data_IF_067078118304
#
_entry.id   IF_067078118304
#
_cell.length_a   1.000
_cell.length_b   1.000
_cell.length_c   1.000
_cell.angle_alpha   90.00
_cell.angle_beta   90.00
_cell.angle_gamma   90.00
#
_symmetry.space_group_name_H-M   'P 1'
#
loop_
_entity.id
_entity.type
_entity.pdbx_description
1 polymer ?
#
# COMPACT_ATOMS: atom_id res chain seq x y z
N UNK A 1 10.64 -18.14 2.68
CA UNK A 1 10.34 -17.66 4.19
C UNK A 1 8.60 -18.23 3.51
N UNK A 2 7.92 -19.16 4.35
CA UNK A 2 6.55 -19.47 3.83
C UNK A 2 5.78 -18.60 4.56
N UNK A 3 5.37 -18.10 3.48
CA UNK A 3 3.68 -16.06 3.51
C UNK A 3 2.95 -16.93 2.98
N UNK A 4 1.84 -16.64 4.07
CA UNK A 4 0.29 -16.79 3.70
C UNK A 4 -0.38 -15.35 3.77
N UNK A 5 0.05 -14.60 2.52
CA UNK A 5 -0.04 -13.40 1.92
C UNK A 5 -1.50 -13.27 0.98
N UNK A 6 -2.11 -12.53 0.93
CA UNK A 6 -3.54 -12.62 0.24
C UNK A 6 -3.51 -11.09 -0.27
N UNK A 7 -3.47 -10.69 -1.47
CA UNK A 7 -3.37 -9.52 -1.94
C UNK A 7 -4.82 -9.35 -3.26
N UNK A 8 -5.94 -8.32 -2.53
CA UNK A 8 -7.18 -8.32 -3.34
C UNK A 8 -6.40 -7.32 -4.54
N UNK A 9 -7.24 -7.43 -5.21
CA UNK A 9 -6.81 -6.69 -7.09
C UNK A 9 -8.08 -6.40 -7.79
N UNK A 10 -8.33 -5.65 -7.98
CA UNK A 10 -8.89 -4.73 -9.45
C UNK A 10 -8.35 -5.54 -10.53
N UNK A 11 -9.17 -6.70 -11.15
CA UNK A 11 -8.64 -6.89 -12.84
C UNK A 11 -8.99 -5.87 -13.76
N UNK A 12 -8.07 -5.41 -14.74
CA UNK A 12 -8.49 -4.96 -15.80
C UNK A 12 -9.15 -6.03 -16.92
N UNK A 13 -9.74 -5.67 -18.10
CA UNK A 13 -10.25 -5.95 -19.32
C UNK A 13 -8.99 -6.81 -19.67
N UNK A 14 -7.29 -7.12 -19.73
CA UNK A 14 -6.12 -7.18 -19.90
C UNK A 14 -5.93 -8.40 -18.87
N UNK A 15 -6.57 -8.56 -17.74
CA UNK A 15 -6.56 -9.32 -16.35
C UNK A 15 -4.99 -8.70 -15.97
N UNK A 16 -4.70 -7.63 -16.06
CA UNK A 16 -3.40 -6.77 -15.57
C UNK A 16 -4.24 -5.72 -14.17
N UNK A 17 -3.23 -5.94 -13.26
CA UNK A 17 -3.91 -4.97 -11.94
C UNK A 17 -4.16 -3.11 -12.70
N UNK A 18 -5.30 -2.80 -12.42
CA UNK A 18 -5.73 -1.74 -13.28
C UNK A 18 -5.06 -0.93 -12.28
N UNK A 19 -5.32 -1.00 -10.95
CA UNK A 19 -4.59 0.70 -10.20
C UNK A 19 -3.76 0.96 -9.86
N UNK A 20 -2.69 1.85 -9.90
CA UNK A 20 -1.62 1.99 -9.75
C UNK A 20 -1.52 2.27 -7.73
N UNK A 21 -2.74 2.06 -7.20
CA UNK A 21 -2.27 2.41 -5.20
C UNK A 21 -2.11 0.48 -5.14
N UNK A 22 -2.59 -0.52 -6.02
CA UNK A 22 -2.42 -1.79 -6.06
C UNK A 22 -1.38 -2.14 -6.64
N UNK A 23 -0.67 -1.64 -7.44
CA UNK A 23 0.91 -1.84 -8.04
C UNK A 23 1.92 -1.59 -7.05
N UNK A 24 1.82 -0.57 -6.97
CA UNK A 24 2.63 -0.07 -5.22
C UNK A 24 2.85 -1.83 -4.39
N UNK A 25 1.54 -1.58 -2.97
CA UNK A 25 1.70 -3.16 -3.08
C UNK A 25 2.50 -4.29 -3.81
N UNK A 26 2.04 -4.32 -4.97
CA UNK A 26 2.46 -6.12 -5.47
C UNK A 26 4.10 -5.59 -5.96
N UNK A 27 4.68 -4.27 -6.17
CA UNK A 27 6.31 -4.46 -6.55
C UNK A 27 7.19 -4.15 -5.03
N UNK A 28 6.10 -4.28 -4.11
CA UNK A 28 6.62 -3.90 -2.54
C UNK A 28 7.06 -5.62 -1.96
N UNK A 29 5.80 -6.45 -2.53
CA UNK A 29 5.66 -7.95 -2.35
C UNK A 29 6.93 -8.38 -2.95
N UNK A 30 6.72 -7.78 -4.10
CA UNK A 30 8.31 -8.59 -5.33
C UNK A 30 9.57 -8.27 -4.54
N UNK A 31 9.16 -6.99 -4.56
CA UNK A 31 10.79 -6.65 -3.59
C UNK A 31 11.34 -7.00 -2.91
N UNK A 32 10.15 -7.73 -1.60
CA UNK A 32 11.07 -8.32 -0.64
C UNK A 32 10.97 -9.66 -0.78
N UNK A 33 10.43 -10.33 -2.09
CA UNK A 33 10.52 -11.75 -2.68
C UNK A 33 9.24 -12.50 -1.58
N UNK A 34 8.41 -11.81 -1.32
CA UNK A 34 7.11 -12.85 -0.66
C UNK A 34 6.36 -13.36 -1.02
N UNK A 35 6.25 -14.65 -0.70
CA UNK A 35 5.34 -15.42 -1.68
C UNK A 35 3.76 -14.68 -1.38
N UNK A 36 2.93 -14.56 -2.20
CA UNK A 36 1.65 -13.73 -1.97
C UNK A 36 0.65 -14.30 -3.45
N UNK A 37 -0.52 -14.64 -2.97
CA UNK A 37 -1.67 -15.02 -3.85
C UNK A 37 -2.49 -13.91 -4.60
N UNK A 38 -2.61 -13.61 -5.36
CA UNK A 38 -3.42 -12.37 -6.16
C UNK A 38 -5.25 -13.03 -6.19
N UNK A 39 -5.99 -12.42 -5.49
CA UNK A 39 -7.16 -12.57 -5.85
C UNK A 39 -7.98 -11.56 -6.11
N UNK A 40 -9.02 -11.54 -7.42
CA UNK A 40 -9.29 -10.85 -8.48
C UNK A 40 -10.16 -10.51 -7.72
N UNK A 41 -10.88 -9.03 -7.53
CA UNK A 41 -12.56 -8.79 -7.50
C UNK A 41 -12.79 -8.13 -8.13
N UNK A 42 -14.00 -8.20 -8.60
CA UNK A 42 -14.13 -6.84 -9.77
C UNK A 42 -15.29 -5.50 -8.73
N UNK A 43 -14.86 -4.35 -9.38
CA UNK A 43 -15.21 -3.04 -8.83
C UNK A 43 -16.17 -3.02 -7.92
N UNK A 44 -17.29 -3.83 -8.76
CA UNK A 44 -18.78 -3.89 -8.41
C UNK A 44 -18.89 -3.88 -6.67
N UNK A 45 -17.98 -5.67 -6.64
CA UNK A 45 -17.93 -6.24 -5.79
C UNK A 45 -17.24 -6.47 -4.25
N UNK A 46 -16.29 -4.92 -4.82
CA UNK A 46 -15.53 -4.89 -3.67
C UNK A 46 -16.50 -4.37 -2.39
N UNK A 47 -17.40 -3.34 -2.17
CA UNK A 47 -18.38 -3.14 -1.37
C UNK A 47 -18.64 -4.44 -0.68
N UNK A 48 -19.28 -5.33 -1.36
CA UNK A 48 -19.62 -6.55 -0.45
C UNK A 48 -18.51 -7.25 -0.24
N UNK A 49 -17.47 -7.65 -0.42
CA UNK A 49 -16.25 -8.36 0.29
C UNK A 49 -15.43 -7.58 1.31
N UNK A 50 -15.49 -6.35 1.44
CA UNK A 50 -14.61 -5.63 2.41
C UNK A 50 -15.40 -5.55 4.00
N UNK A 51 -16.88 -5.41 3.61
CA UNK A 51 -18.05 -5.00 4.35
C UNK A 51 -17.53 -6.08 5.66
N UNK A 52 -17.95 -7.22 5.46
CA UNK A 52 -18.03 -8.49 5.86
C UNK A 52 -16.64 -8.90 6.95
N UNK A 53 -15.55 -8.32 6.44
CA UNK A 53 -14.29 -9.11 6.59
C UNK A 53 -13.96 -7.70 7.88
N UNK A 54 -15.23 -6.54 7.75
CA UNK A 54 -14.82 -5.36 9.20
C UNK A 54 -13.72 -4.57 8.28
N UNK A 55 -13.63 -4.23 7.51
CA UNK A 55 -12.65 -3.44 6.57
C UNK A 55 -13.10 -1.89 6.95
N UNK A 56 -12.81 -0.88 7.05
CA UNK A 56 -13.04 0.30 7.32
C UNK A 56 -13.07 0.85 5.97
N UNK A 57 -13.94 1.59 5.66
CA UNK A 57 -14.02 2.46 3.95
C UNK A 57 -12.69 3.09 4.08
N UNK A 58 -12.21 3.36 2.89
CA UNK A 58 -10.81 4.45 2.75
C UNK A 58 -11.22 5.63 2.49
N UNK A 59 -12.87 6.13 2.48
CA UNK A 59 -13.14 7.51 1.80
C UNK A 59 -14.56 7.17 1.76
N UNK A 60 -15.02 8.39 1.45
CA UNK A 60 -16.55 8.84 0.99
C UNK A 60 -17.02 8.97 -0.57
N UNK A 61 -17.41 8.49 -0.87
CA UNK A 61 -17.95 9.19 -2.56
C UNK A 61 -19.18 10.37 -2.59
N UNK A 62 -18.76 10.83 -3.62
CA UNK A 62 -19.83 12.77 -3.94
C UNK A 62 -21.00 12.41 -3.44
N UNK A 63 -21.81 11.35 -3.11
CA UNK A 63 -23.22 10.87 -2.26
C UNK A 63 -22.44 10.85 -0.64
N UNK A 64 -21.65 11.08 -0.40
CA UNK A 64 -21.45 10.87 1.31
C UNK A 64 -21.09 9.36 2.11
N UNK A 65 -21.96 8.46 0.71
CA UNK A 65 -21.84 6.45 1.02
C UNK A 65 -20.53 6.53 1.35
N UNK A 66 -20.02 5.57 2.28
CA UNK A 66 -18.74 5.03 2.51
C UNK A 66 -17.96 4.58 0.89
N UNK A 67 -16.87 4.60 0.85
CA UNK A 67 -16.41 4.23 -0.17
C UNK A 67 -14.91 3.33 -0.29
N UNK A 68 -15.56 2.03 -0.39
CA UNK A 68 -14.19 1.16 -0.30
C UNK A 68 -13.25 0.67 -1.22
N UNK A 69 -12.13 0.79 -1.32
CA UNK A 69 -10.76 0.90 -2.33
C UNK A 69 -9.97 -0.02 -2.17
N UNK A 70 -9.29 -0.74 -2.93
CA UNK A 70 -8.23 -1.57 -3.24
C UNK A 70 -7.10 -0.88 -2.87
N UNK A 71 -6.08 -1.26 -2.89
CA UNK A 71 -5.57 -2.62 -2.11
C UNK A 71 -6.07 -3.20 -0.54
N UNK A 72 -6.57 -3.81 -0.82
CA UNK A 72 -6.59 -4.59 0.79
C UNK A 72 -5.96 -5.83 0.83
N UNK A 73 -5.19 -5.88 1.79
CA UNK A 73 -3.74 -7.04 1.89
C UNK A 73 -4.53 -7.89 3.12
N UNK A 74 -4.19 -9.27 3.32
CA UNK A 74 -4.85 -10.37 4.06
C UNK A 74 -2.97 -10.75 4.31
N UNK A 75 -2.28 -10.81 5.72
CA UNK A 75 -1.66 -11.99 5.93
C UNK A 75 -2.35 -12.95 7.15
N UNK A 76 -1.74 -14.08 6.81
CA UNK A 76 -2.40 -15.01 7.80
C UNK A 76 -0.84 -15.86 8.05
N UNK A 77 0.08 -15.09 7.92
CA UNK A 77 1.64 -15.82 8.27
C UNK A 77 2.12 -16.37 9.99
N UNK A 78 1.83 -14.66 10.71
CA UNK A 78 1.71 -14.71 12.30
C UNK A 78 1.94 -13.49 12.66
N UNK A 79 0.73 -12.67 13.38
CA UNK A 79 -0.05 -12.86 13.46
C UNK A 79 -0.82 -12.24 12.22
N UNK A 80 -2.20 -12.68 12.27
CA UNK A 80 -3.03 -12.39 11.52
C UNK A 80 -3.41 -11.13 11.22
N UNK A 81 -2.76 -10.33 9.80
CA UNK A 81 -2.90 -8.56 9.73
C UNK A 81 -4.11 -8.32 8.61
N UNK A 82 -4.87 -7.33 8.99
CA UNK A 82 -5.88 -7.31 7.59
C UNK A 82 -5.57 -6.17 7.26
N UNK A 83 -5.58 -5.50 6.18
CA UNK A 83 -4.57 -3.90 5.90
C UNK A 83 -5.43 -3.02 4.83
N UNK A 84 -6.27 -2.23 4.47
CA UNK A 84 -6.75 -1.62 3.57
C UNK A 84 -5.70 -0.40 3.34
N UNK A 85 -5.69 -0.01 1.88
CA UNK A 85 -4.90 1.21 1.71
C UNK A 85 -3.48 0.82 1.29
N UNK A 86 -3.13 1.82 0.46
CA UNK A 86 -1.21 1.06 -0.29
C UNK A 86 -0.40 1.23 0.56
N UNK A 87 -0.22 2.56 1.42
CA UNK A 87 0.54 3.08 2.61
C UNK A 87 1.02 2.53 3.40
N UNK A 88 -0.60 1.96 4.68
CA UNK A 88 0.05 1.30 6.09
C UNK A 88 0.32 -0.25 5.78
N UNK A 89 -0.30 -0.79 4.24
CA UNK A 89 0.81 -1.94 4.12
C UNK A 89 2.12 -2.44 3.46
N UNK A 90 2.63 -1.48 3.16
CA UNK A 90 3.94 -1.16 2.55
C UNK A 90 4.61 -0.61 4.38
N UNK A 91 4.73 0.48 4.59
CA UNK A 91 4.68 0.07 5.99
C UNK A 91 4.74 -0.66 7.20
N UNK A 92 3.74 -1.48 7.02
CA UNK A 92 3.49 -3.10 7.57
C UNK A 92 4.47 -4.12 7.17
N UNK A 93 4.79 -4.30 5.82
CA UNK A 93 5.82 -4.89 4.94
C UNK A 93 6.77 -4.81 5.75
N UNK A 94 7.61 -3.63 5.81
CA UNK A 94 8.60 -2.98 6.16
C UNK A 94 9.04 -3.26 7.54
N UNK A 95 8.14 -2.58 8.45
CA UNK A 95 8.17 -3.75 9.89
C UNK A 95 8.47 -4.83 10.50
N UNK A 96 7.08 -5.63 9.58
CA UNK A 96 7.24 -7.13 9.46
C UNK A 96 8.01 -7.72 9.06
N UNK A 97 8.96 -7.53 7.94
CA UNK A 97 9.55 -8.27 7.11
C UNK A 97 10.56 -7.73 6.56
N UNK A 98 11.73 -7.44 7.51
CA UNK A 98 12.58 -6.80 7.37
C UNK A 98 13.33 -7.21 6.49
N UNK A 99 14.36 -6.63 5.47
CA UNK A 99 14.78 -6.66 4.27
C UNK A 99 16.04 -7.64 4.48
N UNK A 100 16.65 -8.48 3.55
CA UNK A 100 18.45 -8.43 3.59
C UNK A 100 18.80 -7.38 3.08
N UNK A 101 20.14 -6.82 3.46
CA UNK A 101 20.77 -5.77 2.62
C UNK A 101 20.80 -5.30 1.04
N UNK A 102 19.98 -4.33 1.01
CA UNK A 102 19.43 -3.40 -0.19
C UNK A 102 17.86 -4.39 -0.49
N UNK A 103 17.13 -4.63 -0.11
CA UNK A 103 15.43 -5.13 0.11
C UNK A 103 15.03 -3.94 0.57
N UNK A 104 15.14 -3.14 1.68
CA UNK A 104 14.32 -1.91 2.30
C UNK A 104 13.98 -1.33 1.28
N UNK A 105 12.40 -0.65 1.59
CA UNK A 105 11.21 -0.08 0.67
C UNK A 105 11.39 1.47 0.81
N UNK A 106 11.95 1.72 2.07
CA UNK A 106 12.00 3.11 2.22
C UNK A 106 13.88 3.61 2.29
N UNK A 107 14.19 4.12 1.72
CA UNK A 107 15.66 4.42 1.83
C UNK A 107 15.85 4.78 3.12
N UNK A 108 16.65 4.45 4.02
CA UNK A 108 16.99 5.23 5.29
C UNK A 108 17.43 7.23 4.88
N UNK A 109 16.26 7.89 4.87
CA UNK A 109 16.69 9.32 4.75
C UNK A 109 18.07 9.89 5.09
N UNK A 110 18.79 9.97 4.16
CA UNK A 110 20.02 11.10 4.17
C UNK A 110 19.29 12.58 4.39
N UNK A 111 19.46 12.57 5.69
CA UNK A 111 19.84 13.75 6.08
C UNK A 111 18.44 14.78 5.92
N UNK A 112 18.39 15.80 6.84
CA UNK A 112 16.72 16.76 6.56
C UNK A 112 17.14 17.95 5.62
N UNK A 113 16.05 18.05 4.78
CA UNK A 113 15.61 19.16 4.20
C UNK A 113 15.65 20.18 4.47
N UNK A 114 17.21 20.68 5.19
CA UNK A 114 16.93 22.07 5.80
C UNK A 114 16.74 23.46 4.67
N UNK A 115 15.68 23.66 4.25
CA UNK A 115 15.61 24.50 4.16
C UNK A 115 16.22 25.60 3.65
N UNK A 116 17.07 25.85 2.67
CA UNK A 116 17.96 26.78 2.21
C UNK A 116 17.20 28.13 2.11
N UNK A 117 16.60 28.84 2.96
CA UNK A 117 16.67 30.11 3.26
C UNK A 117 17.57 31.29 3.07
N UNK A 118 17.41 31.42 1.87
CA UNK A 118 18.71 32.69 1.64
C UNK A 118 17.93 33.64 1.52
N UNK A 119 18.41 33.99 3.01
CA UNK A 119 17.97 35.31 2.84
C UNK A 119 19.03 36.47 2.42
N UNK A 120 17.94 36.58 1.58
CA UNK A 120 18.31 38.19 -0.03
C UNK A 120 18.48 39.56 1.42
N UNK A 121 19.48 39.85 2.04
CA UNK A 121 19.98 41.18 2.06
C UNK A 121 20.95 41.98 0.91
N UNK A 122 20.24 42.45 0.41
CA UNK A 122 20.68 43.88 -0.44
C UNK A 122 20.78 45.05 0.20
N UNK A 123 21.88 45.55 0.37
CA UNK A 123 22.09 46.92 0.90
C UNK A 123 21.73 48.00 -0.09
N UNK A 124 20.74 48.79 -0.03
CA UNK A 124 20.84 50.15 -0.87
C UNK A 124 21.77 51.18 -0.43
N UNK A 125 22.77 51.63 -1.15
CA UNK A 125 23.11 52.55 -1.10
C UNK A 125 23.20 53.58 -2.20
#
# INVERSE_FOLDING_TARGET
MHTNITLLNIPSIRGISASPSTWKVRLALNHKRLNYRTQWVPSAEIEKFCKPLGFKPTGAKPDSSPHYTLPTFIDRTNPSRSLADSMPIVEYLEKTYPPSPGAELFRPTQIPFKSFSRSLSCPLT
#
